data_IF_205803571081
#
_entry.id   IF_205803571081
#
_cell.length_a   1.000
_cell.length_b   1.000
_cell.length_c   1.000
_cell.angle_alpha   90.00
_cell.angle_beta   90.00
_cell.angle_gamma   90.00
#
_symmetry.space_group_name_H-M   'P 1'
#
loop_
_entity.id
_entity.type
_entity.pdbx_description
1 polymer ?
#
# COMPACT_ATOMS: atom_id res chain seq x y z
N UNK A 1 -6.27 -6.69 21.08
CA UNK A 1 -6.80 -6.67 19.78
C UNK A 1 -5.77 -7.26 19.24
N UNK A 2 -5.77 -8.80 19.54
CA UNK A 2 -5.60 -9.54 18.79
C UNK A 2 -6.11 -10.37 17.33
N UNK A 3 -5.50 -10.18 16.47
CA UNK A 3 -5.53 -11.15 15.49
C UNK A 3 -5.83 -11.04 13.89
N UNK A 4 -4.66 -10.43 13.20
CA UNK A 4 -4.67 -10.31 12.04
C UNK A 4 -2.95 -10.70 11.68
N UNK A 5 -2.52 -11.55 12.90
CA UNK A 5 -1.40 -11.90 12.25
C UNK A 5 -1.29 -13.22 12.86
N UNK A 6 -1.95 -13.89 12.78
CA UNK A 6 -1.91 -15.14 13.30
C UNK A 6 -1.88 -16.24 12.58
N UNK A 7 -2.23 -16.05 10.39
CA UNK A 7 -1.92 -16.86 9.46
C UNK A 7 -0.78 -17.24 9.35
N UNK A 8 -0.04 -18.05 9.88
CA UNK A 8 0.98 -18.34 8.80
C UNK A 8 0.59 -19.52 7.94
N UNK A 9 0.27 -19.01 6.45
CA UNK A 9 0.51 -19.68 5.44
C UNK A 9 1.80 -20.13 5.19
N UNK A 10 2.49 -21.25 5.40
CA UNK A 10 3.98 -21.58 5.05
C UNK A 10 3.92 -21.98 3.17
N UNK A 11 3.81 -20.53 2.26
CA UNK A 11 4.21 -21.00 0.80
C UNK A 11 5.50 -20.80 0.85
N UNK A 12 6.21 -22.40 0.64
CA UNK A 12 7.71 -21.92 0.22
C UNK A 12 7.84 -22.17 -1.52
N UNK A 13 7.97 -21.16 -1.90
CA UNK A 13 8.17 -20.65 -2.92
C UNK A 13 9.15 -21.01 -3.59
N UNK A 14 10.00 -21.86 -4.01
CA UNK A 14 11.48 -21.93 -4.15
C UNK A 14 12.14 -21.21 -5.14
N UNK A 15 13.79 -20.82 -4.90
CA UNK A 15 14.18 -20.05 -5.44
C UNK A 15 14.71 -20.32 -6.81
N UNK A 16 14.17 -19.67 -7.33
CA UNK A 16 14.35 -19.35 -9.18
C UNK A 16 14.50 -18.37 -9.40
N UNK A 17 15.73 -17.63 -9.58
CA UNK A 17 16.00 -16.02 -10.37
C UNK A 17 15.60 -16.34 -11.66
N UNK A 18 14.30 -15.93 -12.32
CA UNK A 18 14.05 -15.41 -13.16
C UNK A 18 12.82 -14.51 -13.04
N UNK A 19 12.88 -12.73 -13.50
CA UNK A 19 12.24 -11.74 -13.56
C UNK A 19 11.00 -12.25 -14.60
N UNK A 20 10.08 -12.86 -13.68
CA UNK A 20 8.78 -13.09 -14.02
C UNK A 20 8.22 -11.69 -13.55
N UNK A 21 7.35 -11.07 -14.51
CA UNK A 21 6.44 -10.04 -13.96
C UNK A 21 5.72 -10.84 -13.01
N UNK A 22 5.40 -10.42 -12.23
CA UNK A 22 4.64 -10.89 -10.63
C UNK A 22 3.50 -9.73 -11.13
N UNK A 23 2.27 -9.60 -11.49
CA UNK A 23 1.03 -9.27 -11.25
C UNK A 23 1.14 -8.12 -9.30
N UNK A 24 0.36 -6.81 -10.12
CA UNK A 24 0.20 -6.59 -8.64
C UNK A 24 -0.94 -6.99 -7.45
N UNK A 25 -1.70 -7.59 -8.21
CA UNK A 25 -2.63 -8.49 -7.42
C UNK A 25 -1.92 -10.08 -6.62
N UNK A 26 -0.68 -10.46 -7.37
CA UNK A 26 0.19 -11.50 -6.75
C UNK A 26 0.55 -11.74 -5.52
N UNK A 27 1.41 -9.81 -5.86
CA UNK A 27 2.30 -8.92 -4.78
C UNK A 27 1.21 -8.98 -3.75
N UNK A 28 0.23 -8.57 -4.15
CA UNK A 28 -0.80 -7.92 -3.09
C UNK A 28 -1.48 -9.28 -2.12
N UNK A 29 -1.15 -10.27 -2.56
CA UNK A 29 -1.78 -11.61 -2.26
C UNK A 29 -0.21 -12.13 -1.11
N UNK A 30 0.71 -12.00 -1.71
CA UNK A 30 1.74 -12.52 -1.05
C UNK A 30 2.07 -11.72 0.67
N UNK A 31 2.15 -10.24 -0.07
CA UNK A 31 2.04 -9.65 1.12
C UNK A 31 0.87 -9.41 2.46
N UNK A 32 -0.41 -10.17 2.08
CA UNK A 32 -1.08 -10.50 2.36
C UNK A 32 -1.49 -11.82 3.40
N UNK A 33 -0.77 -12.66 3.24
CA UNK A 33 -0.01 -14.05 3.28
C UNK A 33 0.76 -13.97 4.42
N UNK A 34 2.01 -13.06 3.86
CA UNK A 34 3.34 -13.36 4.47
C UNK A 34 3.72 -11.62 5.51
N UNK A 35 2.55 -11.09 5.06
CA UNK A 35 2.80 -9.56 6.48
C UNK A 35 4.15 -8.95 5.99
N UNK A 36 5.07 -9.33 4.72
CA UNK A 36 6.29 -8.98 4.50
C UNK A 36 5.90 -8.55 3.11
N UNK A 37 7.21 -7.68 2.55
CA UNK A 37 7.68 -7.37 1.52
C UNK A 37 9.25 -7.39 1.23
N UNK A 38 9.75 -7.69 0.66
CA UNK A 38 11.00 -7.87 0.22
C UNK A 38 11.98 -6.71 0.19
N UNK A 39 13.13 -6.24 0.25
CA UNK A 39 13.51 -5.26 -0.36
C UNK A 39 13.53 -5.01 -1.89
N UNK A 40 13.91 -6.15 -2.48
CA UNK A 40 14.19 -6.67 -3.53
C UNK A 40 12.45 -6.72 -4.45
N UNK A 41 11.43 -6.58 -4.12
CA UNK A 41 9.93 -6.66 -3.86
C UNK A 41 9.63 -5.34 -4.75
N UNK A 42 9.51 -5.72 -6.04
CA UNK A 42 8.78 -4.47 -7.37
C UNK A 42 7.08 -4.26 -6.55
N UNK A 43 6.88 -3.25 -6.09
CA UNK A 43 5.74 -3.01 -6.14
C UNK A 43 5.43 -2.20 -7.39
N UNK A 44 4.32 -2.58 -7.80
CA UNK A 44 3.61 -2.31 -9.33
C UNK A 44 2.40 -1.15 -8.72
N UNK A 45 2.61 -0.52 -10.15
CA UNK A 45 0.57 0.16 -9.83
C UNK A 45 -0.47 -0.95 -10.03
N UNK A 46 -1.22 -0.49 -9.33
CA UNK A 46 -2.62 -1.72 -8.71
C UNK A 46 -2.36 -2.56 -7.79
N UNK A 47 -0.99 -2.72 -7.04
CA UNK A 47 -0.66 -3.42 -5.70
C UNK A 47 -1.88 -2.68 -4.58
N UNK A 48 -2.70 -3.36 -3.70
CA UNK A 48 -3.36 -3.03 -2.63
C UNK A 48 -3.11 -4.04 -1.88
N UNK A 49 -3.26 -2.72 -0.47
CA UNK A 49 -3.57 -3.48 0.86
C UNK A 49 -4.74 -3.89 1.25
N UNK A 50 -5.13 -5.07 1.92
CA UNK A 50 -6.73 -5.09 2.30
C UNK A 50 -6.57 -5.13 3.88
N UNK A 51 -7.73 -3.90 4.61
CA UNK A 51 -7.85 -4.35 6.37
C UNK A 51 -9.48 -4.61 6.31
N UNK A 52 -9.98 -5.76 6.97
CA UNK A 52 -11.18 -6.24 7.47
C UNK A 52 -11.78 -6.93 6.23
N UNK A 53 -12.26 -7.19 6.91
CA UNK A 53 -13.31 -8.60 5.81
C UNK A 53 -14.67 -8.29 4.83
N UNK A 54 -14.38 -8.58 3.69
CA UNK A 54 -15.16 -8.41 2.09
C UNK A 54 -15.70 -10.01 2.04
N UNK A 55 -16.67 -10.47 2.92
CA UNK A 55 -17.98 -11.48 2.79
C UNK A 55 -18.42 -11.27 1.17
N UNK A 56 -18.38 -9.98 0.33
CA UNK A 56 -19.50 -9.73 -0.41
C UNK A 56 -18.44 -9.65 -1.92
N UNK A 57 -17.19 -9.69 -1.26
CA UNK A 57 -16.09 -9.84 -2.46
C UNK A 57 -15.39 -11.47 -2.52
N UNK A 58 -16.04 -12.17 -1.70
CA UNK A 58 -14.49 -13.49 -1.70
C UNK A 58 -15.83 -14.86 -2.00
N UNK A 59 -15.15 -15.90 -2.03
CA UNK A 59 -15.87 -17.04 -2.00
C UNK A 59 -16.14 -17.86 -0.76
N UNK A 60 -15.41 -17.53 -0.45
CA UNK A 60 -14.48 -18.10 1.48
C UNK A 60 -14.09 -17.22 2.03
N UNK A 61 -14.56 -17.41 3.33
CA UNK A 61 -14.00 -16.40 4.41
C UNK A 61 -12.00 -15.91 4.64
N UNK A 62 -11.36 -17.39 3.99
CA UNK A 62 -9.80 -17.53 3.69
C UNK A 62 -9.38 -16.83 2.29
N UNK A 63 -10.14 -16.41 1.30
CA UNK A 63 -9.76 -16.36 0.40
C UNK A 63 -9.05 -15.01 -0.23
N UNK A 64 -8.35 -14.39 -0.58
CA UNK A 64 -8.12 -13.10 -1.29
C UNK A 64 -8.90 -12.60 -2.18
N UNK A 65 -9.36 -11.34 -1.71
CA UNK A 65 -10.59 -10.80 -2.35
C UNK A 65 -9.55 -9.86 -3.56
N UNK A 66 -10.14 -10.26 -4.76
CA UNK A 66 -9.82 -9.28 -6.03
C UNK A 66 -10.15 -8.06 -5.78
N UNK A 67 -9.04 -6.89 -6.62
CA UNK A 67 -9.63 -5.80 -6.87
C UNK A 67 -10.63 -4.93 -7.16
N UNK A 68 -10.78 -6.28 -8.78
CA UNK A 68 -12.35 -5.78 -9.20
C UNK A 68 -13.67 -5.52 -8.18
N UNK A 69 -13.67 -7.01 -7.32
CA UNK A 69 -14.59 -7.42 -6.01
C UNK A 69 -14.73 -6.15 -5.52
N UNK A 70 -13.81 -5.94 -4.76
CA UNK A 70 -13.51 -5.09 -3.91
C UNK A 70 -14.23 -3.39 -4.03
N UNK A 71 -14.19 -2.54 -5.68
CA UNK A 71 -14.67 -1.92 -6.36
C UNK A 71 -16.30 -1.68 -6.66
N UNK A 72 -16.82 -2.89 -6.50
CA UNK A 72 -18.01 -2.94 -6.41
C UNK A 72 -18.90 -3.03 -4.78
N UNK A 73 -17.55 -3.15 -3.72
CA UNK A 73 -18.49 -2.96 -1.86
C UNK A 73 -18.76 -1.63 -1.79
N UNK A 74 -19.55 -1.29 -1.29
CA UNK A 74 -20.34 -0.34 -1.14
C UNK A 74 -19.61 0.18 0.69
N UNK A 75 -19.03 1.22 1.35
CA UNK A 75 -18.40 1.67 2.59
C UNK A 75 -19.46 1.22 3.94
N UNK A 76 -19.15 0.78 4.81
CA UNK A 76 -20.14 0.21 5.75
C UNK A 76 -19.40 1.21 7.40
N UNK A 77 -20.26 1.89 7.75
CA UNK A 77 -20.26 2.49 9.14
C UNK A 77 -19.82 1.31 10.28
N UNK A 78 -20.29 0.44 9.98
CA UNK A 78 -19.92 -0.26 11.50
C UNK A 78 -19.08 -1.37 11.45
N UNK A 79 -17.73 -1.67 10.44
CA UNK A 79 -17.29 -1.94 10.43
C UNK A 79 -16.25 -1.49 9.43
N UNK A 80 -14.66 -1.22 10.69
CA UNK A 80 -13.40 -1.07 9.75
C UNK A 80 -13.35 -1.42 8.59
N UNK A 81 -13.46 -1.52 7.13
CA UNK A 81 -12.99 -2.24 5.85
C UNK A 81 -12.38 -1.23 4.96
N UNK A 82 -11.36 -1.28 5.15
CA UNK A 82 -10.01 -0.25 4.26
C UNK A 82 -9.45 -1.44 3.22
N UNK A 83 -9.77 -0.39 1.93
CA UNK A 83 -8.51 -1.33 0.63
C UNK A 83 -7.90 0.32 0.38
N UNK A 84 -6.27 -0.18 0.89
CA UNK A 84 -5.57 0.98 0.07
C UNK A 84 -5.05 0.69 -1.20
N UNK A 85 -5.35 1.22 -2.01
CA UNK A 85 -4.45 1.16 -3.43
C UNK A 85 -3.34 1.98 -4.07
N UNK A 86 -2.75 1.41 -4.73
CA UNK A 86 -1.04 2.27 -4.97
C UNK A 86 -1.63 2.21 -6.11
N UNK A 87 -2.09 3.40 -7.07
CA UNK A 87 -2.16 3.19 -8.44
C UNK A 87 -1.79 4.96 -8.66
N UNK A 88 -0.63 5.09 -9.53
CA UNK A 88 -0.34 6.17 -9.97
C UNK A 88 -0.47 6.92 -10.97
N UNK A 89 -1.38 6.05 -12.23
CA UNK A 89 -2.52 6.49 -12.73
C UNK A 89 -3.32 7.23 -12.94
N UNK A 90 -4.42 6.70 -11.33
CA UNK A 90 -5.48 7.02 -10.95
C UNK A 90 -5.40 8.30 -9.73
N UNK A 91 -4.01 8.03 -9.41
CA UNK A 91 -3.82 8.76 -7.91
C UNK A 91 -2.80 10.16 -8.50
N UNK A 92 -3.42 11.28 -8.91
CA UNK A 92 -2.70 12.38 -9.04
C UNK A 92 -1.74 12.73 -7.82
N UNK A 93 -2.00 12.06 -6.72
CA UNK A 93 -0.97 12.62 -5.52
C UNK A 93 0.12 12.01 -5.51
N UNK A 94 -0.01 10.95 -5.29
CA UNK A 94 1.27 9.39 -5.16
C UNK A 94 2.24 9.88 -6.52
N UNK A 95 1.29 10.34 -7.75
CA UNK A 95 2.02 10.60 -9.07
C UNK A 95 3.08 11.91 -8.95
N UNK A 96 2.43 12.77 -8.21
CA UNK A 96 3.56 14.54 -7.95
C UNK A 96 4.37 13.68 -6.75
N UNK A 97 4.20 12.84 -5.70
CA UNK A 97 5.10 12.30 -5.02
C UNK A 97 6.55 11.43 -5.66
N UNK A 98 6.49 10.89 -6.74
CA UNK A 98 6.73 9.67 -7.35
C UNK A 98 7.93 10.42 -8.28
N UNK A 99 7.11 11.98 -8.98
CA UNK A 99 8.36 12.68 -9.94
C UNK A 99 9.01 14.05 -8.84
N UNK A 100 8.47 14.12 -7.47
CA UNK A 100 9.40 14.74 -6.50
C UNK A 100 10.07 14.06 -6.02
N UNK A 101 10.20 12.69 -5.92
CA UNK A 101 11.36 11.74 -5.51
C UNK A 101 12.20 11.10 -6.76
N UNK A 102 11.50 11.31 -7.54
CA UNK A 102 12.71 10.96 -8.82
C UNK A 102 13.22 12.34 -8.98
N UNK A 103 12.95 13.96 -9.26
CA UNK A 103 13.99 14.98 -9.49
C UNK A 103 14.80 15.07 -8.47
N UNK A 104 14.10 14.74 -7.18
CA UNK A 104 15.31 15.06 -5.69
C UNK A 104 16.78 13.50 -6.15
N UNK A 105 16.35 12.97 -6.76
CA UNK A 105 17.50 11.43 -6.84
C UNK A 105 18.08 11.80 -7.80
N UNK A 106 17.84 12.66 -9.16
CA UNK A 106 18.28 13.18 -10.25
C UNK A 106 19.26 14.29 -9.29
N UNK A 107 18.82 15.08 -8.98
CA UNK A 107 19.52 16.16 -8.31
C UNK A 107 20.75 15.77 -7.26
N UNK A 108 20.72 14.63 -6.81
CA UNK A 108 22.16 13.94 -5.75
C UNK A 108 22.67 13.68 -6.82
N UNK A 109 22.22 12.24 -7.42
CA UNK A 109 23.35 11.42 -8.63
C UNK A 109 24.02 12.48 -9.77
N UNK A 110 23.88 13.93 -9.84
CA UNK A 110 24.55 14.93 -10.55
C UNK A 110 25.77 15.42 -10.03
N UNK A 111 25.82 14.61 -8.33
CA UNK A 111 27.30 15.04 -7.21
C UNK A 111 28.44 14.34 -7.78
N UNK A 112 29.49 14.24 -7.73
CA UNK A 112 30.46 13.34 -7.83
C UNK A 112 30.71 12.48 -7.24
N UNK A 113 30.31 12.58 -5.58
CA UNK A 113 30.31 11.93 -4.58
C UNK A 113 29.50 11.52 -3.59
N UNK A 114 28.35 11.46 -4.45
CA UNK A 114 26.95 11.15 -4.53
C UNK A 114 27.04 9.74 -3.39
N UNK A 115 26.82 9.79 -2.20
CA UNK A 115 27.01 8.25 -1.49
C UNK A 115 25.39 8.21 -1.74
N UNK A 116 25.29 6.49 -1.18
CA UNK A 116 23.88 5.79 -1.35
C UNK A 116 22.57 6.61 0.23
N UNK A 117 23.51 6.62 1.04
CA UNK A 117 23.31 7.22 1.97
C UNK A 117 22.42 8.71 1.94
N UNK A 118 22.95 9.56 1.46
CA UNK A 118 22.34 10.25 0.87
C UNK A 118 21.35 10.24 -0.30
N UNK A 119 20.88 9.79 -1.11
CA UNK A 119 19.96 9.38 -1.71
C UNK A 119 18.51 9.08 -0.99
N UNK A 120 18.91 7.99 0.15
CA UNK A 120 18.00 7.04 1.08
C UNK A 120 17.52 8.26 1.82
N UNK A 121 18.28 9.39 2.47
CA UNK A 121 17.82 10.30 3.13
C UNK A 121 16.38 11.11 2.05
N UNK A 122 17.02 11.52 1.17
CA UNK A 122 16.24 12.20 0.56
C UNK A 122 14.79 12.11 -0.08
N UNK A 123 15.12 10.74 -0.18
CA UNK A 123 13.59 10.02 -0.68
C UNK A 123 12.88 9.96 0.79
N UNK A 124 13.45 9.32 1.91
CA UNK A 124 13.14 9.31 2.92
C UNK A 124 12.25 10.88 3.76
N UNK A 125 12.54 12.00 2.79
CA UNK A 125 12.57 13.10 3.58
C UNK A 125 10.62 13.51 2.61
N UNK A 126 11.19 13.17 1.35
CA UNK A 126 10.09 13.43 -0.20
C UNK A 126 8.54 12.65 0.54
N UNK A 127 8.78 11.19 0.81
CA UNK A 127 7.87 10.60 1.53
C UNK A 127 7.23 10.84 2.41
N UNK A 128 8.21 10.56 3.63
CA UNK A 128 7.59 11.05 4.79
C UNK A 128 6.95 12.55 4.95
N UNK A 129 7.13 13.63 4.14
CA UNK A 129 6.14 14.44 4.06
C UNK A 129 5.31 14.75 3.30
N UNK A 130 4.86 13.55 2.49
CA UNK A 130 3.94 13.37 1.69
C UNK A 130 3.12 12.41 1.82
N UNK A 131 3.33 11.19 2.57
CA UNK A 131 2.85 10.08 2.79
C UNK A 131 3.00 9.16 4.12
N UNK A 132 3.79 9.87 4.75
CA UNK A 132 4.43 9.06 6.21
C UNK A 132 4.05 9.95 7.36
N UNK A 133 3.62 11.23 7.09
CA UNK A 133 3.50 11.87 8.52
C UNK A 133 4.35 11.92 9.88
N UNK A 134 4.07 12.48 10.72
CA UNK A 134 4.75 11.96 11.95
C UNK A 134 3.57 10.71 12.23
N UNK A 135 3.62 9.41 12.69
CA UNK A 135 3.22 8.52 13.20
C UNK A 135 3.90 7.83 14.20
N UNK A 136 3.74 7.96 15.37
CA UNK A 136 4.01 7.89 16.59
C UNK A 136 4.46 6.04 16.78
N UNK A 137 3.76 5.60 15.87
CA UNK A 137 3.98 4.01 16.00
C UNK A 137 3.50 3.27 14.42
N UNK A 138 4.01 2.22 14.14
CA UNK A 138 4.58 1.43 12.89
C UNK A 138 2.52 1.23 12.54
N UNK A 139 1.74 1.27 13.60
CA UNK A 139 0.24 0.21 12.99
C UNK A 139 -1.04 0.83 13.82
N UNK A 140 -1.03 1.63 14.32
CA UNK A 140 -2.02 2.84 14.66
C UNK A 140 -2.40 3.73 14.35
N UNK A 141 -3.55 3.25 13.21
CA UNK A 141 -4.02 4.62 12.52
C UNK A 141 -4.53 5.40 13.93
N UNK A 142 -4.04 6.86 13.91
CA UNK A 142 -4.56 7.68 14.80
C UNK A 142 -6.06 7.99 14.43
N UNK A 143 -7.02 8.06 15.84
CA UNK A 143 -8.13 8.61 15.34
C UNK A 143 -8.80 9.81 14.41
N UNK A 144 -7.86 10.64 14.18
CA UNK A 144 -8.03 11.77 12.77
C UNK A 144 -7.66 11.13 11.65
N UNK A 145 -7.03 10.06 11.63
CA UNK A 145 -6.52 9.39 10.04
C UNK A 145 -7.53 8.38 9.80
N UNK A 146 -8.38 7.68 10.64
CA UNK A 146 -9.22 6.76 10.46
C UNK A 146 -10.61 7.21 9.89
N UNK A 147 -10.91 8.48 10.87
CA UNK A 147 -11.54 9.99 10.26
C UNK A 147 -11.76 10.15 9.19
N UNK A 148 -10.46 10.17 8.49
CA UNK A 148 -10.18 10.99 7.42
C UNK A 148 -10.35 10.04 6.22
N UNK A 149 -9.96 8.82 6.76
CA UNK A 149 -10.15 7.98 5.40
C UNK A 149 -11.46 7.80 5.43
N UNK A 150 -12.66 7.17 6.49
CA UNK A 150 -13.94 6.91 6.73
C UNK A 150 -14.79 8.28 5.90
N UNK A 151 -14.06 9.25 5.85
CA UNK A 151 -14.71 10.75 4.68
C UNK A 151 -14.57 10.38 3.08
N UNK A 152 -13.06 9.82 3.05
CA UNK A 152 -12.90 9.92 1.71
C UNK A 152 -13.89 8.26 1.01
N UNK A 153 -13.94 7.51 1.97
CA UNK A 153 -15.02 5.99 1.65
C UNK A 153 -16.26 6.51 1.62
N UNK A 154 -16.58 7.69 2.43
CA UNK A 154 -17.89 8.37 2.46
C UNK A 154 -18.29 9.33 0.74
N UNK A 155 -17.82 10.18 0.84
CA UNK A 155 -17.35 11.09 -0.52
C UNK A 155 -17.14 10.25 -1.65
N UNK A 156 -16.18 9.07 -2.19
CA UNK A 156 -15.73 8.44 -3.63
C UNK A 156 -17.39 7.06 -3.29
N UNK A 157 -17.65 6.90 -2.41
CA UNK A 157 -18.61 5.99 -1.95
C UNK A 157 -18.12 4.33 -2.41
N UNK A 158 -16.77 3.93 -2.23
CA UNK A 158 -16.12 3.43 -2.62
C UNK A 158 -15.05 2.85 -1.13
N UNK A 159 -15.06 1.50 -0.63
CA UNK A 159 -13.59 1.20 0.29
C UNK A 159 -12.57 1.20 -0.10
N UNK A 160 -12.52 1.50 -1.28
CA UNK A 160 -10.53 1.57 -1.83
C UNK A 160 -10.18 2.83 -2.09
N UNK A 161 -9.34 2.98 -1.66
CA UNK A 161 -8.73 4.33 -1.37
C UNK A 161 -7.40 5.00 -1.45
N UNK A 162 -7.09 5.73 -2.88
CA UNK A 162 -5.94 5.90 -2.92
C UNK A 162 -4.75 6.58 -1.99
N UNK A 163 -3.59 5.47 -2.39
CA UNK A 163 -2.63 5.98 -0.63
C UNK A 163 -2.20 7.45 -1.20
N UNK A 164 -2.27 8.38 -1.96
CA UNK A 164 -2.18 9.59 -2.00
C UNK A 164 -2.93 10.04 -1.19
N UNK A 165 -4.05 9.81 -0.63
CA UNK A 165 -5.19 10.89 0.16
C UNK A 165 -5.47 10.44 1.34
N UNK A 166 -4.72 8.98 1.63
CA UNK A 166 -4.32 8.79 3.38
C UNK A 166 -4.36 9.55 4.13
N UNK A 167 -3.29 10.32 3.63
CA UNK A 167 -2.19 11.25 4.80
C UNK A 167 -2.84 12.77 5.05
#
# INVERSE_FOLDING_TARGET
MEGLCSRMASAKLGSASSSLYISPEDVSYQYWSSCCLNYDDQVSDGFYEVFGEFPEAVTSKDDFPILAALHRVLPKTEARREVILFDSHSDPILRSVVKEARAALESISCTPDAQPIACHRQLSLVVAGRLGGPQPKVRDLSAPSLKHIEQLQTNSRSVVVPIGQVS
#
